data_IF_608758850272
#
_entry.id   IF_608758850272
#
_cell.length_a   1.000
_cell.length_b   1.000
_cell.length_c   1.000
_cell.angle_alpha   90.00
_cell.angle_beta   90.00
_cell.angle_gamma   90.00
#
_symmetry.space_group_name_H-M   'P 1'
#
loop_
_entity.id
_entity.type
_entity.pdbx_description
1 polymer ?
#
# COMPACT_ATOMS: atom_id res chain seq x y z
N UNK A 1 5.84 9.06 7.73
CA UNK A 1 6.27 7.88 7.85
C UNK A 1 5.43 6.90 7.17
N UNK A 2 6.43 6.13 6.21
CA UNK A 2 5.94 5.15 5.30
C UNK A 2 6.49 4.14 5.17
N UNK A 3 5.49 3.33 4.56
CA UNK A 3 5.63 1.49 4.89
C UNK A 3 5.24 1.18 3.15
N UNK A 4 6.25 0.24 2.78
CA UNK A 4 6.22 0.05 1.59
C UNK A 4 6.32 -1.67 1.46
N UNK A 5 4.34 -1.90 1.41
CA UNK A 5 4.07 -3.25 1.71
C UNK A 5 3.52 -3.78 0.18
N UNK A 6 4.71 -4.88 0.09
CA UNK A 6 4.91 -5.42 -1.37
C UNK A 6 4.16 -7.33 -1.47
N UNK A 7 4.37 -7.82 -0.13
CA UNK A 7 4.12 -9.17 -0.17
C UNK A 7 2.31 -8.91 -0.16
N UNK A 8 1.58 -10.01 -0.60
CA UNK A 8 -0.44 -9.80 -0.82
C UNK A 8 -0.60 -10.03 0.47
N UNK A 9 -1.99 -10.04 0.66
CA UNK A 9 -2.89 -10.08 1.97
C UNK A 9 -2.88 -11.92 2.21
N UNK A 10 -2.46 -12.78 1.28
CA UNK A 10 -2.18 -14.32 1.79
C UNK A 10 -1.14 -14.79 2.77
N UNK A 11 -0.35 -13.74 2.64
CA UNK A 11 0.82 -13.81 3.35
C UNK A 11 1.24 -13.49 4.79
N UNK A 12 1.93 -14.46 5.31
CA UNK A 12 2.20 -13.24 6.99
C UNK A 12 2.87 -12.38 6.89
N UNK A 13 3.37 -11.95 6.03
CA UNK A 13 4.60 -10.97 5.68
C UNK A 13 3.63 -9.75 5.23
N UNK A 14 2.63 -9.58 4.57
CA UNK A 14 1.86 -8.93 4.37
C UNK A 14 0.82 -8.15 5.27
N UNK A 15 0.32 -9.10 5.98
CA UNK A 15 -0.59 -8.83 7.00
C UNK A 15 0.50 -8.41 8.17
N UNK A 16 1.38 -8.89 8.60
CA UNK A 16 2.58 -8.53 9.70
C UNK A 16 2.88 -6.92 9.08
N UNK A 17 3.37 -6.31 7.88
CA UNK A 17 3.35 -4.99 7.33
C UNK A 17 2.49 -4.35 7.49
N UNK A 18 1.25 -4.35 7.18
CA UNK A 18 0.00 -3.76 7.32
C UNK A 18 -0.24 -3.47 9.12
N UNK A 19 -0.37 -4.21 10.12
CA UNK A 19 -0.37 -4.40 10.98
C UNK A 19 0.70 -3.69 11.64
N UNK A 20 2.38 -3.35 11.56
CA UNK A 20 3.36 -2.62 11.72
C UNK A 20 2.60 -1.12 11.09
N UNK A 21 2.24 -1.26 10.20
CA UNK A 21 1.42 0.35 10.02
C UNK A 21 0.39 0.96 10.53
N UNK A 22 -0.32 0.13 11.15
CA UNK A 22 -1.39 0.80 12.05
C UNK A 22 -0.38 0.93 13.26
N UNK A 23 0.48 0.00 13.85
CA UNK A 23 0.50 0.45 15.25
C UNK A 23 1.63 1.74 15.04
N UNK A 24 2.60 2.14 14.05
CA UNK A 24 3.53 3.24 13.50
C UNK A 24 2.46 4.50 13.56
N UNK A 25 1.02 3.73 12.79
CA UNK A 25 0.36 5.37 12.23
C UNK A 25 0.99 6.04 11.37
N UNK A 26 1.46 4.92 10.30
CA UNK A 26 2.23 5.39 9.38
C UNK A 26 1.53 4.86 7.64
N UNK A 27 1.90 6.23 6.87
CA UNK A 27 1.12 5.66 5.50
C UNK A 27 1.84 5.26 4.85
N UNK A 28 0.35 3.92 4.07
CA UNK A 28 0.99 2.55 3.38
C UNK A 28 0.95 2.93 1.71
N UNK A 29 2.43 2.53 1.07
CA UNK A 29 1.95 2.10 -0.38
C UNK A 29 1.94 0.71 -0.92
N UNK A 30 1.00 0.55 -1.12
CA UNK A 30 1.39 -1.25 -2.20
C UNK A 30 1.42 -0.73 -3.19
N UNK A 31 2.51 -2.19 -3.36
CA UNK A 31 3.06 -2.08 -4.71
C UNK A 31 3.25 -3.74 -5.01
N UNK A 32 3.50 -4.34 -5.62
CA UNK A 32 3.64 -5.21 -6.22
C UNK A 32 1.90 -6.36 -5.55
N UNK A 33 2.45 -7.36 -5.27
CA UNK A 33 1.42 -8.32 -4.98
C UNK A 33 0.57 -7.88 -3.43
N UNK A 34 1.28 -7.17 -3.17
CA UNK A 34 0.60 -5.81 -2.33
C UNK A 34 -0.61 -4.82 -2.24
N UNK A 35 -0.64 -4.32 -4.08
CA UNK A 35 -1.77 -4.17 -4.90
C UNK A 35 -3.30 -5.73 -4.37
N UNK A 36 -2.98 -6.74 -4.20
CA UNK A 36 -4.02 -7.53 -3.43
C UNK A 36 -5.07 -7.35 -2.66
N UNK A 37 -4.10 -6.58 -1.43
CA UNK A 37 -4.69 -6.09 -0.33
C UNK A 37 -6.14 -5.07 -1.02
N UNK A 38 -6.59 -4.39 -2.26
CA UNK A 38 -7.19 -3.84 -2.77
C UNK A 38 -8.79 -4.88 -3.12
N UNK A 39 -8.48 -5.78 -2.94
CA UNK A 39 -9.53 -6.79 -3.08
C UNK A 39 -10.26 -7.52 -1.68
N UNK A 40 -9.45 -7.20 -0.57
CA UNK A 40 -10.06 -7.41 1.07
C UNK A 40 -10.37 -6.59 1.58
N UNK A 41 -11.13 -6.60 2.47
CA UNK A 41 -12.13 -5.69 3.78
C UNK A 41 -10.69 -4.85 4.67
N UNK A 42 -9.84 -5.31 4.43
CA UNK A 42 -8.78 -4.83 5.60
C UNK A 42 -8.26 -3.34 5.35
N UNK A 43 -8.16 -2.77 4.36
CA UNK A 43 -8.14 -1.71 4.33
C UNK A 43 -9.00 -0.63 4.50
N UNK A 44 -10.20 -1.06 4.34
CA UNK A 44 -11.50 -0.39 4.47
C UNK A 44 -11.56 0.66 6.26
N UNK A 45 -11.13 -0.11 7.18
CA UNK A 45 -10.34 0.54 7.97
C UNK A 45 -9.13 0.83 8.53
N UNK A 46 -8.47 1.12 7.88
CA UNK A 46 -6.69 1.49 7.97
C UNK A 46 -6.90 3.07 8.24
N UNK A 47 -6.27 3.35 9.14
CA UNK A 47 -6.48 4.59 10.19
C UNK A 47 -5.42 5.69 8.80
N UNK A 48 -4.66 5.68 8.19
CA UNK A 48 -4.03 6.52 7.85
C UNK A 48 -3.91 6.60 6.09
N UNK A 49 -3.45 7.23 5.43
CA UNK A 49 -3.52 7.43 3.78
C UNK A 49 -3.06 6.39 3.07
N UNK A 50 -3.82 5.61 2.14
CA UNK A 50 -3.74 4.46 1.19
C UNK A 50 -3.04 4.56 0.23
N UNK A 51 -2.40 4.26 -0.47
CA UNK A 51 -1.68 4.44 -1.73
C UNK A 51 -1.13 3.32 -2.59
N UNK A 52 -1.54 2.82 -3.25
CA UNK A 52 -1.31 1.91 -4.30
C UNK A 52 -0.57 2.03 -5.90
N UNK A 53 0.37 1.53 -6.04
CA UNK A 53 1.23 1.70 -7.71
C UNK A 53 0.24 1.26 -8.98
N UNK A 54 0.02 2.66 -9.49
CA UNK A 54 -1.39 2.30 -10.34
C UNK A 54 -0.57 1.36 -11.54
N UNK A 55 0.19 1.32 -11.88
CA UNK A 55 1.02 -0.26 -12.86
C UNK A 55 1.02 -1.20 -12.42
N UNK A 56 1.35 -1.56 -10.82
CA UNK A 56 0.98 -2.52 -10.46
C UNK A 56 -0.72 -3.33 -10.45
N UNK A 57 -1.61 -2.15 -9.98
CA UNK A 57 -3.07 -2.44 -10.34
C UNK A 57 -3.09 -2.52 -11.59
N UNK A 58 -2.80 -1.90 -12.71
CA UNK A 58 -3.23 -2.41 -14.22
C UNK A 58 -2.61 -3.51 -14.64
N UNK A 59 -1.39 -3.69 -14.28
CA UNK A 59 -0.69 -5.15 -14.52
C UNK A 59 -1.35 -6.68 -13.69
N UNK A 60 -2.00 -6.27 -12.85
CA UNK A 60 -2.76 -7.40 -12.38
C UNK A 60 -4.37 -7.26 -12.61
N UNK A 61 -5.02 -6.33 -13.35
CA UNK A 61 -6.18 -6.25 -14.25
C UNK A 61 -7.48 -5.57 -12.75
N UNK A 62 -6.35 -5.05 -11.92
CA UNK A 62 -6.98 -4.22 -10.82
C UNK A 62 -7.38 -2.43 -10.99
N UNK A 63 -7.54 -2.31 -11.95
CA UNK A 63 -7.09 -0.76 -12.52
C UNK A 63 -8.67 -0.06 -12.17
N UNK A 64 -9.39 -0.89 -12.76
CA UNK A 64 -11.13 -0.60 -12.68
C UNK A 64 -11.62 -1.25 -10.97
N UNK A 65 -11.08 -1.36 -9.95
CA UNK A 65 -11.42 -1.96 -8.90
C UNK A 65 -11.55 -0.92 -7.89
N UNK A 66 -12.70 -0.66 -8.21
CA UNK A 66 -13.29 1.03 -6.92
C UNK A 66 -13.23 0.66 -5.99
N UNK A 67 -13.23 -0.55 -4.98
CA UNK A 67 -13.61 -0.98 -3.80
C UNK A 67 -12.84 -0.28 -3.01
N UNK A 68 -11.57 0.35 -2.67
CA UNK A 68 -11.18 0.83 -1.33
C UNK A 68 -11.48 2.60 -1.28
N UNK A 69 -12.08 2.85 -0.40
CA UNK A 69 -12.34 4.06 -0.30
C UNK A 69 -11.46 4.60 0.35
N UNK A 70 -10.64 5.79 -0.29
CA UNK A 70 -9.28 6.79 0.30
C UNK A 70 -8.39 6.09 -0.07
N UNK A 71 -8.15 5.40 -1.50
CA UNK A 71 -6.89 4.59 -2.24
C UNK A 71 -6.76 5.84 -2.75
N UNK A 72 -5.64 5.87 -2.86
CA UNK A 72 -5.06 6.67 -4.29
C UNK A 72 -3.86 6.18 -5.30
N UNK A 73 -4.17 6.27 -6.16
CA UNK A 73 -3.21 5.75 -6.91
C UNK A 73 -1.93 6.53 -6.96
N UNK A 74 -0.96 6.13 -7.63
CA UNK A 74 0.29 6.51 -7.64
C UNK A 74 1.16 6.21 -8.70
N UNK A 75 2.24 7.09 -8.96
CA UNK A 75 3.11 6.82 -10.42
C UNK A 75 4.55 6.17 -9.32
N UNK A 76 5.65 6.00 -10.33
CA UNK A 76 6.87 5.97 -9.49
C UNK A 76 7.88 7.15 -8.91
N UNK A 77 7.32 8.02 -10.49
CA UNK A 77 7.77 9.67 -9.92
C UNK A 77 7.17 9.86 -8.60
N UNK A 78 5.93 9.74 -7.87
CA UNK A 78 5.15 10.23 -6.89
C UNK A 78 5.68 9.59 -5.62
N UNK A 79 5.75 8.19 -6.27
CA UNK A 79 6.47 7.03 -4.86
C UNK A 79 7.76 7.98 -4.64
N UNK A 80 8.77 8.17 -5.29
CA UNK A 80 10.00 8.95 -5.28
C UNK A 80 9.81 9.94 -4.82
N UNK A 81 9.73 10.57 -4.83
CA UNK A 81 9.31 12.17 -4.35
C UNK A 81 8.78 11.80 -2.44
N UNK A 82 7.43 11.61 -2.41
CA UNK A 82 7.27 10.66 -0.90
C UNK A 82 8.40 10.09 -0.46
N UNK A 83 9.02 9.47 -0.52
CA UNK A 83 10.01 8.73 -0.19
C UNK A 83 11.06 9.38 0.48
N UNK A 84 11.14 10.67 -0.72
CA UNK A 84 12.71 11.89 -0.21
C UNK A 84 12.02 12.99 0.32
N UNK A 85 11.01 12.97 0.79
CA UNK A 85 9.85 13.65 1.95
C UNK A 85 10.02 13.14 3.39
N UNK A 86 10.03 11.92 3.41
CA UNK A 86 9.40 11.43 4.75
C UNK A 86 10.62 11.03 5.53
N UNK A 87 10.94 10.91 6.31
CA UNK A 87 12.15 11.16 7.59
C UNK A 87 12.28 9.86 7.68
N UNK A 88 11.56 8.64 7.71
CA UNK A 88 11.72 7.12 7.08
C UNK A 88 10.40 6.23 6.80
N UNK A 89 11.41 5.88 5.45
CA UNK A 89 10.49 4.83 4.82
C UNK A 89 11.37 3.44 5.27
N UNK A 90 10.30 2.35 5.19
CA UNK A 90 9.89 0.65 5.28
C UNK A 90 9.90 0.14 4.90
N UNK A 91 10.60 -0.71 4.03
CA UNK A 91 10.15 -2.28 2.85
C UNK A 91 9.82 -3.39 3.96
N UNK A 92 8.61 -3.01 3.97
CA UNK A 92 8.64 -4.80 4.22
C UNK A 92 7.80 -5.46 3.11
N UNK A 93 9.11 -6.60 2.82
CA UNK A 93 9.00 -7.73 2.15
C UNK A 93 8.38 -8.95 2.46
#
# INVERSE_FOLDING_TARGET
MLVLIKSGPDTSEGKRALEMAEEMSADIVLLQDGTYFVLNGLLEEFPRTKYAMAEDLELRGLAEVKKVSGLKNIQWDELTDMMAKEDKVIGAL
#
